data_IF_406714116602
#
_entry.id   IF_406714116602
#
_cell.length_a   1.000
_cell.length_b   1.000
_cell.length_c   1.000
_cell.angle_alpha   90.00
_cell.angle_beta   90.00
_cell.angle_gamma   90.00
#
_symmetry.space_group_name_H-M   'P 1'
#
loop_
_entity.id
_entity.type
_entity.pdbx_description
1 polymer ?
#
# COMPACT_ATOMS: atom_id res chain seq x y z
N UNK A 1 4.91 23.43 -1.55
CA UNK A 1 3.63 22.35 -1.66
C UNK A 1 3.81 21.23 -2.04
N UNK A 2 5.02 20.96 -2.82
CA UNK A 2 5.37 19.63 -3.53
C UNK A 2 6.36 19.03 -2.38
N UNK A 3 6.90 19.79 -1.58
CA UNK A 3 8.48 18.81 -0.93
C UNK A 3 7.77 17.86 0.72
N UNK A 4 6.80 17.81 0.04
CA UNK A 4 5.87 17.05 1.31
C UNK A 4 5.48 15.64 0.69
N UNK A 5 5.81 15.25 -0.22
CA UNK A 5 5.20 14.17 -1.12
C UNK A 5 6.81 12.87 -1.09
N UNK A 6 6.56 12.48 0.02
CA UNK A 6 7.47 11.27 0.66
C UNK A 6 7.12 9.80 -0.70
N UNK A 7 8.25 9.64 -1.10
CA UNK A 7 7.73 8.43 -2.41
C UNK A 7 8.23 7.22 -1.70
N UNK A 8 7.14 6.87 -0.84
CA UNK A 8 7.00 5.32 -0.31
C UNK A 8 7.31 5.98 1.52
N UNK A 9 6.23 5.42 2.15
CA UNK A 9 6.92 5.41 3.92
C UNK A 9 7.74 4.38 4.36
N UNK A 10 8.33 4.07 3.65
CA UNK A 10 9.49 3.44 4.06
C UNK A 10 10.25 3.15 5.12
N UNK A 11 10.15 2.63 6.59
CA UNK A 11 11.24 3.08 7.69
C UNK A 11 12.38 1.83 7.59
N UNK A 12 13.23 3.04 7.74
CA UNK A 12 14.68 1.75 7.47
C UNK A 12 15.32 1.49 9.13
N UNK A 13 14.76 0.08 8.99
CA UNK A 13 14.97 -0.62 10.55
C UNK A 13 15.71 -2.14 10.14
N UNK A 14 16.68 -2.64 11.08
CA UNK A 14 17.37 -4.17 10.76
C UNK A 14 16.23 -5.03 11.54
N UNK A 15 15.13 -5.08 10.81
CA UNK A 15 14.30 -6.24 11.94
C UNK A 15 14.61 -7.61 10.80
N UNK A 16 13.67 -8.58 11.30
CA UNK A 16 13.84 -9.82 10.41
C UNK A 16 12.39 -9.59 9.22
N UNK A 17 11.77 -8.60 9.21
CA UNK A 17 10.66 -8.69 8.59
C UNK A 17 11.78 -7.59 7.50
N UNK A 18 12.19 -6.90 7.48
CA UNK A 18 13.15 -5.43 6.48
C UNK A 18 13.76 -6.73 5.77
N UNK A 19 13.91 -7.63 6.20
CA UNK A 19 15.33 -8.54 5.73
C UNK A 19 14.44 -10.21 4.97
N UNK A 20 12.72 -10.02 4.99
CA UNK A 20 12.58 -10.87 4.09
C UNK A 20 12.09 -10.76 2.80
N UNK A 21 11.69 -12.07 2.30
CA UNK A 21 11.58 -11.60 0.50
C UNK A 21 10.25 -10.84 0.34
N UNK A 22 10.32 -9.97 -0.41
CA UNK A 22 8.99 -9.40 -0.60
C UNK A 22 7.74 -10.31 -1.33
N UNK A 23 8.00 -11.07 -2.00
CA UNK A 23 7.49 -12.40 -2.27
C UNK A 23 6.51 -12.88 -1.05
N UNK A 24 7.12 -13.26 0.06
CA UNK A 24 6.54 -13.59 1.24
C UNK A 24 5.84 -12.57 1.82
N UNK A 25 6.10 -11.40 2.20
CA UNK A 25 5.82 -9.71 2.68
C UNK A 25 4.12 -10.33 1.79
N UNK A 26 4.11 -9.72 0.86
CA UNK A 26 3.01 -9.65 -0.19
C UNK A 26 1.49 -10.65 0.03
N UNK A 27 2.31 -11.73 0.15
CA UNK A 27 1.49 -12.95 0.58
C UNK A 27 0.79 -13.22 1.95
N UNK A 28 1.64 -12.63 2.52
CA UNK A 28 1.59 -12.71 3.66
C UNK A 28 0.50 -11.61 4.27
N UNK A 29 0.48 -10.42 3.69
CA UNK A 29 -0.30 -9.35 4.03
C UNK A 29 -1.84 -10.10 3.29
N UNK A 30 -1.63 -10.49 1.96
CA UNK A 30 -2.99 -10.87 1.53
C UNK A 30 -3.79 -11.83 1.77
N UNK A 31 -3.03 -13.27 2.90
CA UNK A 31 -3.55 -13.99 3.74
C UNK A 31 -3.90 -13.27 5.15
N UNK A 32 -3.33 -12.36 5.51
CA UNK A 32 -3.95 -11.86 6.80
C UNK A 32 -5.62 -10.78 6.38
N UNK A 33 -5.03 -10.21 5.46
CA UNK A 33 -6.54 -9.45 5.23
C UNK A 33 -7.54 -10.42 4.93
N UNK A 34 -7.46 -11.28 4.03
CA UNK A 34 -8.35 -12.12 3.93
C UNK A 34 -8.73 -13.17 4.95
N UNK A 35 -8.09 -13.45 6.13
CA UNK A 35 -8.15 -14.06 7.43
C UNK A 35 -9.20 -12.88 8.34
N UNK A 36 -9.05 -11.55 8.25
CA UNK A 36 -9.54 -10.68 8.61
C UNK A 36 -11.06 -10.49 8.46
N UNK A 37 -11.17 -11.30 7.04
CA UNK A 37 -12.41 -10.90 6.36
C UNK A 37 -13.39 -12.63 6.77
N UNK A 38 -12.59 -13.34 7.02
CA UNK A 38 -13.47 -14.81 7.66
C UNK A 38 -13.48 -14.42 9.51
N UNK A 39 -12.95 -14.30 9.58
CA UNK A 39 -13.40 -13.85 11.08
C UNK A 39 -14.74 -13.49 11.26
N UNK A 40 -16.33 -13.51 11.75
CA UNK A 40 -17.09 -13.01 12.69
C UNK A 40 -17.12 -13.20 13.87
N UNK A 41 -16.09 -12.95 14.96
CA UNK A 41 -16.62 -13.87 16.21
C UNK A 41 -15.51 -13.39 16.94
N UNK A 42 -15.47 -12.61 18.37
CA UNK A 42 -14.63 -11.95 18.95
C UNK A 42 -13.26 -12.58 19.69
N UNK A 43 -13.62 -14.25 19.80
CA UNK A 43 -12.36 -14.46 19.48
C UNK A 43 -11.30 -14.98 18.81
N UNK A 44 -11.88 -14.94 17.73
CA UNK A 44 -11.32 -15.01 16.33
C UNK A 44 -9.97 -13.17 15.89
N UNK A 45 -11.08 -11.88 16.25
CA UNK A 45 -10.56 -11.47 15.80
C UNK A 45 -9.06 -11.25 17.54
N UNK A 46 -9.45 -12.20 18.12
CA UNK A 46 -7.93 -12.24 19.59
C UNK A 46 -6.65 -12.94 18.57
N UNK A 47 -7.56 -13.81 18.09
CA UNK A 47 -6.03 -14.62 17.65
C UNK A 47 -5.45 -13.68 16.60
N UNK A 48 -6.22 -12.56 15.82
CA UNK A 48 -5.97 -11.63 14.67
C UNK A 48 -4.72 -10.73 15.59
N UNK A 49 -5.52 -10.24 16.55
CA UNK A 49 -4.17 -9.03 17.43
C UNK A 49 -3.09 -9.98 17.67
N UNK A 50 -3.06 -10.95 18.36
CA UNK A 50 -1.88 -11.84 18.58
C UNK A 50 -1.01 -12.34 17.39
N UNK A 51 -1.58 -12.02 16.64
CA UNK A 51 -0.53 -12.13 15.09
C UNK A 51 -0.07 -10.68 14.91
N UNK A 52 -0.51 -9.76 14.63
CA UNK A 52 -0.40 -8.87 14.12
C UNK A 52 0.39 -7.77 15.29
N UNK A 53 -0.05 -8.03 16.48
CA UNK A 53 1.00 -7.84 17.94
C UNK A 53 2.75 -8.56 17.74
N UNK A 54 2.63 -9.59 17.24
CA UNK A 54 3.81 -10.07 16.72
C UNK A 54 4.70 -9.95 15.87
N UNK A 55 3.93 -9.21 14.74
CA UNK A 55 4.65 -9.24 13.38
C UNK A 55 5.01 -7.03 13.42
N UNK A 56 4.07 -6.64 14.98
CA UNK A 56 4.63 -5.21 14.72
C UNK A 56 6.06 -5.46 15.72
N UNK A 57 5.77 -6.27 17.00
CA UNK A 57 7.04 -6.33 17.61
C UNK A 57 8.84 -7.41 16.53
N UNK A 58 8.26 -7.97 15.69
CA UNK A 58 9.16 -8.25 14.66
C UNK A 58 9.75 -7.27 13.82
N UNK A 59 8.73 -6.19 13.65
CA UNK A 59 9.12 -5.12 12.43
C UNK A 59 9.98 -4.41 13.31
N UNK A 60 10.33 -4.00 14.63
CA UNK A 60 10.79 -3.05 14.88
C UNK A 60 10.36 -1.47 14.51
N UNK A 61 9.60 -1.51 13.80
CA UNK A 61 8.63 -0.35 13.58
C UNK A 61 8.12 0.66 14.72
N UNK A 62 8.39 1.70 15.12
CA UNK A 62 7.55 2.33 15.65
C UNK A 62 6.32 2.16 15.62
N UNK A 63 5.30 1.66 16.82
CA UNK A 63 4.09 1.94 16.32
C UNK A 63 3.45 3.82 16.00
N UNK A 64 3.83 4.69 16.50
CA UNK A 64 3.56 6.12 16.27
C UNK A 64 3.61 6.37 14.77
N UNK A 65 4.43 5.43 13.43
CA UNK A 65 4.33 5.78 11.94
C UNK A 65 2.92 4.73 12.14
N UNK A 66 2.41 3.85 12.28
CA UNK A 66 1.32 3.16 12.07
C UNK A 66 0.44 3.53 12.28
N UNK A 67 -0.22 4.33 13.18
CA UNK A 67 -0.78 5.47 13.86
C UNK A 67 -1.23 6.51 13.24
N UNK A 68 -0.14 7.50 11.97
CA UNK A 68 0.05 7.88 11.49
C UNK A 68 -0.93 7.71 10.29
N UNK A 69 -1.06 6.06 9.75
CA UNK A 69 -1.38 5.84 8.52
C UNK A 69 -3.03 6.02 9.05
N UNK A 70 -3.80 5.63 10.37
CA UNK A 70 -4.72 5.47 10.99
C UNK A 70 -5.73 6.69 10.81
N UNK A 71 -4.47 7.93 11.52
CA UNK A 71 -5.09 9.01 11.31
C UNK A 71 -6.07 9.74 10.13
N UNK A 72 -5.21 9.41 9.28
CA UNK A 72 -6.01 9.59 7.50
C UNK A 72 -7.62 9.05 7.58
N UNK A 73 -7.94 7.82 7.97
CA UNK A 73 -8.87 6.95 8.33
C UNK A 73 -9.71 7.21 9.12
N UNK A 74 -9.47 7.59 10.79
CA UNK A 74 -10.62 7.78 11.86
C UNK A 74 -11.73 8.65 11.29
N UNK A 75 -11.78 9.41 10.36
CA UNK A 75 -12.78 9.97 9.97
C UNK A 75 -14.01 8.91 9.53
N UNK A 76 -13.24 8.15 8.35
CA UNK A 76 -14.17 6.99 7.97
C UNK A 76 -14.59 6.24 8.53
N UNK A 77 -14.03 6.10 9.36
CA UNK A 77 -14.14 4.84 10.62
C UNK A 77 -14.98 5.54 11.94
N UNK A 78 -14.83 6.11 12.10
CA UNK A 78 -16.24 7.33 13.05
C UNK A 78 -16.95 7.31 12.28
N UNK A 79 -17.28 7.59 10.95
CA UNK A 79 -18.98 7.73 10.10
C UNK A 79 -18.75 5.90 10.07
N UNK A 80 -18.48 5.17 9.46
CA UNK A 80 -18.65 3.64 9.75
C UNK A 80 -19.62 3.00 11.38
N UNK A 81 -18.66 3.17 12.44
CA UNK A 81 -18.98 2.86 13.41
C UNK A 81 -20.45 3.86 13.93
N UNK A 82 -20.66 5.15 13.43
CA UNK A 82 -22.34 5.43 13.98
C UNK A 82 -22.88 5.46 13.29
N UNK A 83 -23.03 5.35 12.04
CA UNK A 83 -24.01 4.44 10.62
C UNK A 83 -24.55 3.26 11.61
N UNK A 84 -23.17 2.25 11.70
CA UNK A 84 -23.80 0.79 12.00
C UNK A 84 -24.54 0.98 13.42
N UNK A 85 -24.17 2.18 14.13
CA UNK A 85 -24.91 1.50 15.36
C UNK A 85 -26.44 2.21 15.56
N UNK A 86 -26.17 3.10 14.67
CA UNK A 86 -27.71 3.64 14.46
C UNK A 86 -28.94 3.47 13.67
N UNK A 87 -28.14 2.61 12.45
CA UNK A 87 -28.96 2.44 11.56
C UNK A 87 -28.84 0.60 11.55
N UNK A 88 -28.20 0.46 12.16
CA UNK A 88 -28.75 -1.38 12.22
C UNK A 88 -29.75 -1.81 12.89
N UNK A 89 -30.90 -2.84 12.44
CA UNK A 89 -32.11 -3.16 13.07
C UNK A 89 -32.19 -4.22 13.87
N UNK A 90 -32.31 -4.22 15.18
CA UNK A 90 -32.01 -5.24 16.40
C UNK A 90 -32.38 -5.07 17.66
N UNK A 91 -32.60 -5.60 18.46
CA UNK A 91 -33.04 -5.65 20.05
C UNK A 91 -32.73 -3.80 20.67
N UNK A 92 -33.29 -2.94 20.74
CA UNK A 92 -33.40 -2.09 21.04
C UNK A 92 -32.63 -1.81 22.39
N UNK A 93 -31.45 -1.30 22.93
CA UNK A 93 -31.15 -0.92 24.06
C UNK A 93 -31.57 0.26 24.86
N UNK A 94 -31.24 1.24 23.63
CA UNK A 94 -31.74 2.66 24.01
C UNK A 94 -32.45 2.99 23.04
N UNK A 95 -33.63 3.68 23.10
CA UNK A 95 -33.68 4.81 22.29
C UNK A 95 -34.42 6.33 22.45
N UNK A 96 -33.99 6.96 21.28
CA UNK A 96 -33.92 8.41 21.66
C UNK A 96 -34.67 9.17 20.48
N UNK A 97 -36.00 9.36 20.46
CA UNK A 97 -36.88 9.62 19.35
C UNK A 97 -36.54 8.90 18.45
N UNK A 98 -36.03 9.01 16.73
CA UNK A 98 -35.70 8.64 15.48
C UNK A 98 -34.35 7.41 15.75
N UNK A 99 -33.86 7.94 16.59
CA UNK A 99 -32.14 7.15 16.87
C UNK A 99 -32.38 6.10 17.81
N UNK A 100 -32.33 5.27 17.36
CA UNK A 100 -32.23 3.54 18.17
C UNK A 100 -30.91 2.89 18.58
N UNK A 101 -30.37 2.81 19.33
CA UNK A 101 -29.04 1.99 19.66
C UNK A 101 -29.58 0.47 19.55
N UNK A 102 -28.87 -0.49 19.21
CA UNK A 102 -29.03 -1.95 19.23
C UNK A 102 -28.04 -2.66 19.33
N UNK A 103 -28.49 -3.89 20.57
CA UNK A 103 -27.31 -4.36 20.34
C UNK A 103 -26.44 -5.23 19.84
N UNK A 104 -27.12 -5.61 18.38
CA UNK A 104 -26.87 -5.82 17.10
C UNK A 104 -25.86 -4.93 16.21
N UNK A 105 -25.97 -3.68 16.42
CA UNK A 105 -25.59 -2.54 15.92
C UNK A 105 -24.02 -2.38 16.16
N UNK A 106 -23.93 -2.81 18.06
CA UNK A 106 -23.13 -2.13 18.46
C UNK A 106 -21.84 -3.28 18.40
N UNK A 107 -22.49 -4.70 18.33
CA UNK A 107 -21.47 -5.55 17.97
C UNK A 107 -21.12 -5.50 16.74
N UNK A 108 -21.97 -4.81 15.87
CA UNK A 108 -21.68 -5.11 14.86
C UNK A 108 -20.24 -3.78 14.11
N UNK A 109 -20.74 -2.87 14.96
CA UNK A 109 -19.89 -1.37 15.01
C UNK A 109 -18.73 -1.62 15.72
N UNK A 110 -18.28 -2.53 16.79
CA UNK A 110 -17.17 -2.83 16.98
C UNK A 110 -16.23 -3.67 16.20
N UNK A 111 -17.28 -4.61 15.85
CA UNK A 111 -16.58 -5.67 14.84
C UNK A 111 -16.00 -5.37 13.57
N UNK A 112 -16.53 -3.92 13.02
CA UNK A 112 -16.25 -2.78 11.94
C UNK A 112 -14.90 -2.36 12.14
N UNK A 113 -15.09 -2.00 13.20
CA UNK A 113 -14.11 -0.77 13.69
C UNK A 113 -12.61 -1.94 13.92
N UNK A 114 -12.67 -2.80 14.58
CA UNK A 114 -11.98 -3.58 14.48
C UNK A 114 -11.08 -4.26 13.41
N UNK A 115 -11.90 -4.65 12.56
CA UNK A 115 -11.54 -4.95 11.22
C UNK A 115 -10.59 -3.86 10.46
N UNK A 116 -11.39 -2.61 10.24
CA UNK A 116 -10.73 -1.75 9.39
C UNK A 116 -9.61 -1.19 10.13
N UNK A 117 -9.40 -0.63 11.55
CA UNK A 117 -8.01 -0.77 12.33
C UNK A 117 -6.71 -1.99 11.74
N UNK A 118 -7.60 -3.50 11.71
CA UNK A 118 -6.47 -4.23 11.33
C UNK A 118 -6.19 -4.59 9.80
N UNK A 119 -6.65 -3.72 9.25
CA UNK A 119 -6.65 -3.44 7.47
C UNK A 119 -5.35 -2.94 7.41
N UNK A 120 -5.76 -1.59 8.32
CA UNK A 120 -4.81 -0.35 8.12
C UNK A 120 -3.79 -0.65 8.64
N UNK A 121 -3.69 -1.33 9.54
CA UNK A 121 -2.18 -1.23 10.40
C UNK A 121 -1.34 -2.77 9.50
N UNK A 122 -2.04 -3.67 9.20
CA UNK A 122 -1.36 -4.48 8.78
C UNK A 122 -1.05 -4.28 7.28
N UNK A 123 -1.62 -3.29 6.65
CA UNK A 123 -1.08 -2.65 5.01
C UNK A 123 0.11 -2.03 5.46
N UNK A 124 -0.20 -1.04 6.37
CA UNK A 124 0.85 -0.16 6.65
C UNK A 124 1.81 -0.52 7.09
N UNK A 125 2.01 -1.74 7.93
CA UNK A 125 3.50 -2.71 8.11
C UNK A 125 4.13 -3.16 7.25
N UNK A 126 2.99 -3.38 5.62
CA UNK A 126 3.71 -4.07 4.66
C UNK A 126 4.38 -2.64 4.31
N UNK A 127 4.11 -1.30 3.64
CA UNK A 127 4.88 -0.33 3.10
C UNK A 127 5.64 0.18 3.79
N UNK A 128 5.85 -0.08 5.51
CA UNK A 128 6.45 0.28 6.31
C UNK A 128 8.06 0.05 5.84
N UNK A 129 7.64 -1.48 5.79
CA UNK A 129 8.90 -2.46 5.81
C UNK A 129 9.52 -3.05 4.30
N UNK A 130 8.84 -2.80 3.22
CA UNK A 130 9.09 -3.04 2.23
C UNK A 130 9.46 -1.43 0.91
N UNK A 131 10.15 -1.75 0.59
CA UNK A 131 10.25 -0.34 -0.32
C UNK A 131 9.80 -0.67 -1.62
N UNK A 132 9.47 0.26 -2.33
CA UNK A 132 8.89 0.58 -3.69
C UNK A 132 9.47 -0.37 -4.89
N UNK A 133 10.74 -0.33 -5.06
CA UNK A 133 11.53 -1.39 -5.76
C UNK A 133 11.61 -2.72 -5.27
N UNK A 134 11.09 -2.93 -3.80
CA UNK A 134 11.50 -4.45 -3.75
C UNK A 134 9.96 -4.96 -4.22
N UNK A 135 8.69 -3.77 -3.99
CA UNK A 135 7.66 -4.37 -4.06
C UNK A 135 7.33 -4.90 -5.65
N UNK A 136 7.54 -3.77 -6.50
CA UNK A 136 7.76 -4.33 -7.96
C UNK A 136 8.27 -5.27 -8.36
N UNK A 137 9.42 -5.71 -7.35
CA UNK A 137 10.21 -6.85 -7.98
C UNK A 137 9.36 -8.33 -7.20
N UNK A 138 8.67 -7.90 -6.02
CA UNK A 138 7.97 -9.11 -4.99
C UNK A 138 6.55 -9.26 -6.52
N UNK A 139 5.97 -8.07 -6.98
CA UNK A 139 5.03 -8.36 -7.66
C UNK A 139 5.01 -9.13 -9.09
N UNK A 140 6.60 -8.57 -9.74
CA UNK A 140 7.03 -9.37 -11.19
C UNK A 140 6.48 -10.65 -10.87
N UNK A 141 7.61 -10.62 -9.79
CA UNK A 141 7.96 -12.90 -9.42
C UNK A 141 6.38 -13.28 -9.17
N UNK A 142 5.54 -13.04 -8.12
CA UNK A 142 4.43 -13.36 -8.24
C UNK A 142 3.48 -14.00 -9.11
N UNK A 143 3.76 -12.50 -10.16
CA UNK A 143 2.57 -12.09 -11.34
C UNK A 143 3.09 -12.92 -12.80
N UNK A 144 3.97 -13.51 -12.77
CA UNK A 144 4.86 -14.07 -13.58
C UNK A 144 4.01 -15.12 -14.35
N UNK A 145 3.21 -16.18 -13.30
CA UNK A 145 2.56 -17.50 -14.32
C UNK A 145 1.30 -16.71 -14.87
N UNK A 146 0.70 -15.43 -14.83
CA UNK A 146 -0.10 -14.51 -16.08
C UNK A 146 0.79 -14.16 -17.06
N UNK A 147 1.74 -14.42 -17.68
CA UNK A 147 2.48 -14.72 -18.74
C UNK A 147 2.51 -15.81 -19.54
N UNK A 148 1.66 -16.65 -19.18
CA UNK A 148 0.93 -17.51 -19.60
C UNK A 148 -0.44 -17.45 -20.30
N UNK A 149 -0.92 -16.02 -20.03
CA UNK A 149 -2.01 -15.45 -20.43
C UNK A 149 -1.41 -14.61 -21.42
N UNK A 150 -0.77 -14.89 -21.94
CA UNK A 150 0.40 -13.19 -22.86
C UNK A 150 -0.19 -11.87 -21.94
N UNK A 151 0.20 -11.97 -21.22
CA UNK A 151 0.58 -10.66 -19.80
C UNK A 151 1.86 -10.09 -19.92
N UNK A 152 2.36 -9.16 -20.82
CA UNK A 152 3.85 -9.10 -20.50
C UNK A 152 4.47 -7.85 -19.09
N UNK A 153 4.11 -9.26 -17.94
CA UNK A 153 4.38 -8.70 -16.78
C UNK A 153 5.59 -8.48 -16.89
N UNK A 154 6.78 -9.16 -17.14
CA UNK A 154 8.48 -8.30 -17.06
C UNK A 154 8.20 -6.99 -17.77
N UNK A 155 7.25 -6.57 -18.79
CA UNK A 155 8.00 -5.19 -19.36
C UNK A 155 6.81 -4.19 -18.44
N UNK A 156 5.72 -4.62 -17.81
CA UNK A 156 5.33 -3.51 -17.07
C UNK A 156 6.14 -3.55 -15.73
N UNK A 157 6.99 -4.59 -15.11
CA UNK A 157 7.71 -4.11 -13.92
C UNK A 157 8.82 -3.89 -14.35
N UNK A 158 9.65 -3.74 -15.44
CA UNK A 158 10.34 -2.47 -15.72
C UNK A 158 10.15 -1.62 -16.15
N UNK A 159 8.88 -1.03 -16.60
CA UNK A 159 8.38 0.62 -16.86
C UNK A 159 7.85 0.97 -15.38
N UNK A 160 7.69 -0.18 -14.43
CA UNK A 160 7.04 0.78 -13.00
C UNK A 160 8.20 1.34 -12.26
N UNK A 161 9.53 0.26 -12.50
CA UNK A 161 11.32 0.28 -11.73
C UNK A 161 11.33 1.60 -12.42
N UNK A 162 11.71 1.76 -14.03
CA UNK A 162 12.15 3.27 -14.47
C UNK A 162 11.37 4.01 -14.25
N UNK A 163 10.06 4.18 -14.30
CA UNK A 163 8.74 5.24 -13.46
C UNK A 163 9.15 5.33 -12.01
N UNK A 164 9.13 4.42 -10.96
CA UNK A 164 10.15 5.05 -9.76
C UNK A 164 11.40 5.43 -9.84
N UNK A 165 12.36 5.48 -10.96
CA UNK A 165 13.36 6.11 -10.62
C UNK A 165 12.98 7.63 -11.09
N UNK A 166 12.40 7.51 -11.93
CA UNK A 166 12.29 9.01 -12.73
C UNK A 166 11.20 10.05 -11.88
N UNK A 167 10.40 9.43 -10.76
CA UNK A 167 9.80 10.25 -9.98
C UNK A 167 10.99 11.34 -9.16
N UNK A 168 11.49 11.44 -8.51
CA UNK A 168 12.43 12.02 -7.92
C UNK A 168 13.26 12.94 -8.87
N UNK A 169 13.43 12.91 -9.99
CA UNK A 169 13.51 13.19 -11.05
C UNK A 169 12.67 14.46 -11.71
N UNK A 170 12.22 14.21 -11.82
CA UNK A 170 10.79 14.69 -12.21
C UNK A 170 10.03 16.21 -11.29
N UNK A 171 10.14 15.28 -10.07
CA UNK A 171 9.91 16.23 -8.93
C UNK A 171 11.06 17.79 -8.83
N UNK A 172 12.45 17.12 -9.18
CA UNK A 172 13.42 18.04 -8.68
C UNK A 172 13.45 19.32 -9.98
N UNK A 173 12.86 18.76 -11.22
CA UNK A 173 13.05 19.61 -12.42
C UNK A 173 11.61 19.79 -12.70
N UNK A 174 10.95 19.71 -11.64
CA UNK A 174 9.39 20.91 -11.64
C UNK A 174 9.34 21.73 -10.81
N UNK A 175 10.31 21.56 -9.58
CA UNK A 175 10.68 22.71 -9.05
C UNK A 175 11.70 23.84 -8.84
N UNK A 176 12.57 23.45 -10.25
CA UNK A 176 13.22 23.99 -11.54
C UNK A 176 12.65 24.99 -12.08
N UNK A 177 11.62 24.46 -12.91
CA UNK A 177 10.58 25.19 -14.22
C UNK A 177 9.59 25.96 -13.09
N UNK A 178 9.04 25.15 -12.02
CA UNK A 178 8.25 26.45 -11.26
C UNK A 178 8.62 27.55 -11.01
N UNK A 179 9.69 27.20 -10.15
CA UNK A 179 11.09 28.63 -9.90
C UNK A 179 11.34 29.78 -11.12
N UNK A 180 11.83 29.04 -12.44
CA UNK A 180 11.95 29.48 -12.86
C UNK A 180 10.39 30.57 -14.18
N UNK A 181 9.35 30.18 -13.95
CA UNK A 181 8.16 30.68 -13.97
C UNK A 181 7.26 31.81 -13.23
N UNK A 182 8.03 31.35 -12.08
CA UNK A 182 7.33 32.37 -11.00
C UNK A 182 8.74 33.61 -11.04
N UNK A 183 9.33 33.83 -11.76
CA UNK A 183 10.75 34.87 -11.97
C UNK A 183 10.30 35.34 -13.19
N UNK A 184 8.96 35.17 -14.11
CA UNK A 184 8.81 35.32 -15.44
C UNK A 184 7.36 36.56 -15.03
N UNK A 185 7.23 35.90 -14.16
CA UNK A 185 5.64 36.41 -13.32
C UNK A 185 4.33 35.48 -13.46
N UNK A 186 4.65 34.23 -13.49
CA UNK A 186 3.73 33.73 -13.25
C UNK A 186 3.03 33.28 -12.11
N UNK A 187 1.55 33.34 -11.90
CA UNK A 187 0.70 33.25 -10.42
C UNK A 187 0.49 31.93 -10.98
N UNK A 188 0.48 30.62 -9.76
CA UNK A 188 0.32 29.41 -9.25
C UNK A 188 -0.93 29.58 -8.54
N UNK A 189 -1.24 30.74 -7.83
CA UNK A 189 -2.06 30.08 -6.48
C UNK A 189 -3.37 30.91 -6.39
N UNK A 190 -3.26 32.27 -7.49
CA UNK A 190 -4.54 33.00 -7.53
C UNK A 190 -5.71 32.87 -8.63
N UNK A 191 -7.02 32.95 -8.58
CA UNK A 191 -7.70 32.62 -9.63
C UNK A 191 -8.84 31.51 -9.14
N UNK A 192 -9.81 31.35 -10.13
CA UNK A 192 -10.58 30.23 -10.14
C UNK A 192 -9.75 29.26 -10.70
N UNK A 193 -10.49 27.94 -10.33
CA UNK A 193 -9.70 26.20 -10.30
C UNK A 193 -9.67 26.45 -12.03
N UNK A 194 -10.42 27.00 -12.81
CA UNK A 194 -9.80 26.84 -14.19
C UNK A 194 -8.64 27.64 -14.75
N UNK A 195 -8.64 29.03 -14.09
CA UNK A 195 -7.56 29.87 -14.46
C UNK A 195 -6.69 29.02 -13.78
N UNK A 196 -6.30 28.28 -12.27
CA UNK A 196 -5.54 27.47 -11.77
C UNK A 196 -4.91 26.62 -12.85
N UNK A 197 -5.57 25.38 -13.37
CA UNK A 197 -5.41 24.93 -14.54
C UNK A 197 -4.71 25.28 -15.68
N UNK A 198 -5.57 26.89 -16.34
CA UNK A 198 -4.56 27.29 -17.29
C UNK A 198 -3.44 27.71 -17.35
N UNK A 199 -3.05 28.73 -15.53
CA UNK A 199 -1.68 28.55 -15.20
C UNK A 199 -0.30 27.59 -15.15
N UNK A 200 -1.10 26.31 -14.75
CA UNK A 200 -0.27 24.97 -14.90
C UNK A 200 0.39 24.90 -16.52
N UNK A 201 -0.11 25.36 -17.60
CA UNK A 201 0.27 24.89 -18.09
C UNK A 201 1.51 25.12 -18.81
N UNK A 202 2.09 26.45 -18.84
CA UNK A 202 3.26 26.69 -18.67
C UNK A 202 4.25 25.86 -17.95
N UNK A 203 4.23 25.21 -17.24
CA UNK A 203 4.88 24.34 -15.89
C UNK A 203 4.59 22.93 -16.93
N UNK A 204 3.56 22.46 -17.49
CA UNK A 204 3.65 20.83 -17.86
C UNK A 204 4.29 20.56 -19.07
N UNK A 205 3.99 22.01 -20.01
CA UNK A 205 4.61 21.74 -21.47
C UNK A 205 6.33 21.38 -21.38
N UNK A 206 6.76 22.26 -21.11
CA UNK A 206 8.26 22.14 -20.53
C UNK A 206 8.61 20.71 -20.08
N UNK A 207 7.84 20.23 -18.88
CA UNK A 207 8.27 18.65 -18.22
C UNK A 207 7.96 17.60 -19.01
N UNK A 208 7.09 17.81 -19.90
CA UNK A 208 6.71 16.86 -20.55
C UNK A 208 8.10 16.82 -21.92
N UNK A 209 8.17 17.66 -22.32
CA UNK A 209 9.12 18.13 -23.17
C UNK A 209 10.29 17.00 -22.86
N UNK A 210 11.25 17.63 -21.55
CA UNK A 210 11.64 17.16 -20.94
C UNK A 210 11.59 15.29 -20.84
N UNK A 211 10.21 15.08 -20.13
CA UNK A 211 10.32 13.73 -20.06
C UNK A 211 10.45 12.47 -21.41
N UNK A 212 9.95 13.44 -22.32
CA UNK A 212 10.13 12.82 -23.70
C UNK A 212 11.52 12.30 -24.28
N UNK A 213 12.29 13.81 -24.00
CA UNK A 213 13.82 13.92 -24.45
C UNK A 213 14.47 12.72 -23.12
N UNK A 214 14.06 12.50 -22.40
CA UNK A 214 14.77 11.60 -20.94
C UNK A 214 14.19 10.20 -21.32
N UNK A 215 13.21 10.17 -22.14
CA UNK A 215 12.51 8.77 -22.83
C UNK A 215 13.33 8.12 -24.05
N UNK A 216 13.36 9.20 -25.18
CA UNK A 216 14.37 8.83 -26.26
C UNK A 216 15.87 8.37 -25.31
N UNK A 217 16.64 9.41 -24.41
CA UNK A 217 17.70 8.83 -24.51
C UNK A 217 17.76 7.52 -23.89
N UNK A 218 16.95 6.83 -23.24
CA UNK A 218 17.01 5.94 -22.19
C UNK A 218 17.05 4.68 -23.27
N UNK A 219 15.92 4.88 -23.70
CA UNK A 219 15.78 3.81 -25.46
C UNK A 219 16.95 3.58 -26.28
N UNK A 220 17.65 5.05 -27.12
CA UNK A 220 18.72 4.57 -27.44
C UNK A 220 20.22 4.20 -26.12
N UNK A 221 20.12 4.33 -25.16
CA UNK A 221 20.97 3.92 -23.78
C UNK A 221 20.39 1.91 -24.00
N UNK A 222 19.41 1.44 -24.19
CA UNK A 222 19.01 0.26 -24.41
C UNK A 222 19.04 -0.43 -25.53
N UNK A 223 19.30 0.39 -26.64
CA UNK A 223 19.74 -0.32 -27.83
C UNK A 223 21.03 -0.60 -27.66
N UNK A 224 21.78 0.36 -27.59
CA UNK A 224 22.84 0.25 -27.22
C UNK A 224 23.57 -0.50 -26.56
N UNK A 225 23.02 -0.85 -25.52
CA UNK A 225 23.21 -2.32 -24.42
C UNK A 225 22.63 -3.08 -25.10
N UNK A 226 22.10 -3.92 -26.52
CA UNK A 226 21.53 -4.56 -26.92
C UNK A 226 20.17 -5.40 -26.24
N UNK A 227 19.16 -4.12 -25.82
CA UNK A 227 17.86 -5.01 -25.10
C UNK A 227 17.17 -5.37 -26.17
N UNK A 228 16.72 -6.34 -25.69
CA UNK A 228 15.79 -7.69 -26.99
C UNK A 228 14.72 -8.02 -26.10
N UNK A 229 14.10 -7.45 -25.02
CA UNK A 229 13.07 -7.72 -24.39
C UNK A 229 13.40 -8.41 -23.19
N UNK A 230 12.24 -9.24 -22.29
CA UNK A 230 12.60 -9.96 -21.14
C UNK A 230 13.18 -11.39 -21.66
N UNK A 231 13.32 -12.08 -22.26
CA UNK A 231 13.76 -13.62 -22.54
C UNK A 231 15.26 -13.55 -22.52
N UNK A 232 15.51 -14.81 -21.46
CA UNK A 232 16.72 -15.12 -21.39
C UNK A 232 17.92 -14.22 -20.44
N UNK A 233 17.12 -13.32 -19.69
CA UNK A 233 17.67 -12.36 -19.02
C UNK A 233 18.58 -13.12 -17.58
N UNK A 234 19.20 -12.46 -17.27
CA UNK A 234 19.45 -13.01 -15.80
C UNK A 234 19.58 -11.66 -14.72
N UNK A 235 19.05 -11.24 -13.44
CA UNK A 235 19.32 -10.51 -12.68
C UNK A 235 20.19 -10.45 -11.78
N UNK A 236 20.24 -9.19 -11.42
CA UNK A 236 21.58 -8.75 -11.16
C UNK A 236 22.09 -9.29 -9.51
N UNK A 237 20.51 -8.66 -8.73
CA UNK A 237 20.29 -9.22 -7.29
C UNK A 237 18.49 -10.17 -7.80
N UNK A 238 19.62 -11.26 -8.07
CA UNK A 238 18.00 -12.13 -7.96
C UNK A 238 17.26 -12.36 -6.42
N UNK A 239 16.24 -12.48 -6.60
CA UNK A 239 15.13 -12.82 -5.26
C UNK A 239 15.74 -13.69 -4.88
N UNK A 240 16.21 -14.48 -3.78
CA UNK A 240 16.34 -16.16 -3.08
C UNK A 240 15.54 -16.51 -2.16
N UNK A 241 15.11 -16.91 -1.78
CA UNK A 241 14.17 -17.50 -0.46
C UNK A 241 15.17 -18.14 0.26
N UNK A 242 15.41 -17.58 1.40
CA UNK A 242 16.13 -17.96 3.04
C UNK A 242 15.43 -18.58 3.71
N UNK A 243 15.92 -19.46 4.29
CA UNK A 243 15.41 -20.44 5.91
C UNK A 243 14.25 -19.54 6.74
N UNK A 244 14.53 -17.98 6.87
CA UNK A 244 13.44 -16.81 7.57
C UNK A 244 11.59 -16.70 6.57
N UNK A 245 12.09 -17.20 5.38
CA UNK A 245 10.79 -17.48 4.77
C UNK A 245 9.76 -18.19 4.47
N UNK A 246 10.85 -19.52 4.93
CA UNK A 246 9.83 -20.70 4.87
C UNK A 246 9.20 -20.63 5.84
N UNK A 247 9.66 -20.56 7.02
CA UNK A 247 9.08 -20.08 8.30
C UNK A 247 8.17 -19.03 8.58
N UNK A 248 8.05 -18.04 7.76
CA UNK A 248 7.26 -17.11 7.36
C UNK A 248 6.30 -17.64 6.98
N UNK A 249 6.39 -18.53 6.02
CA UNK A 249 4.95 -19.45 5.21
C UNK A 249 4.16 -20.32 5.98
N UNK A 250 5.42 -21.29 6.60
CA UNK A 250 4.59 -22.08 8.08
C UNK A 250 3.42 -20.96 8.97
N UNK A 251 3.93 -20.10 9.76
CA UNK A 251 3.71 -19.72 10.32
C UNK A 251 2.21 -18.92 9.69
N UNK A 252 2.48 -18.26 8.26
CA UNK A 252 1.07 -18.06 8.07
C UNK A 252 0.13 -18.95 7.90
N UNK A 253 0.18 -19.91 7.08
CA UNK A 253 -0.85 -21.05 7.03
C UNK A 253 -1.21 -21.59 8.24
N UNK A 254 0.05 -22.49 9.35
CA UNK A 254 -0.62 -22.49 10.23
C UNK A 254 -2.06 -21.19 11.05
N UNK A 255 -1.32 -20.11 10.86
CA UNK A 255 -2.36 -18.51 11.21
C UNK A 255 -4.19 -18.81 10.39
N UNK A 256 -3.78 -19.18 8.97
CA UNK A 256 -4.99 -19.08 8.37
C UNK A 256 -5.41 -20.19 8.64
N UNK A 257 -5.15 -21.68 8.76
CA UNK A 257 -5.32 -23.03 9.60
C UNK A 257 -6.50 -22.19 10.33
N UNK A 258 -5.85 -21.78 11.55
CA UNK A 258 -6.79 -21.42 13.34
C UNK A 258 -8.04 -20.80 12.53
N UNK A 259 -7.50 -19.52 11.75
CA UNK A 259 -8.85 -19.03 11.24
C UNK A 259 -9.76 -19.29 10.60
N UNK A 260 -9.80 -20.25 9.91
CA UNK A 260 -10.34 -21.19 8.97
C UNK A 260 -11.34 -21.98 10.35
N UNK A 261 -10.77 -22.97 11.07
CA UNK A 261 -11.51 -24.08 12.51
C UNK A 261 -12.05 -22.98 12.71
N UNK A 262 -11.49 -21.93 13.53
CA UNK A 262 -12.71 -20.93 14.09
C UNK A 262 -13.56 -20.47 13.71
N UNK A 263 -13.65 -20.17 12.07
CA UNK A 263 -15.20 -20.22 11.43
C UNK A 263 -15.67 -21.05 11.42
N UNK A 264 -15.37 -22.70 11.17
CA UNK A 264 -16.30 -23.98 11.05
C UNK A 264 -16.91 -24.21 12.39
N UNK A 265 -15.48 -23.58 13.48
CA UNK A 265 -16.46 -24.54 14.72
C UNK A 265 -17.49 -23.44 15.42
N UNK A 266 -17.73 -22.22 15.01
CA UNK A 266 -18.64 -21.36 14.91
C UNK A 266 -18.61 -20.29 16.07
N UNK A 267 -16.92 -20.17 16.77
CA UNK A 267 -16.40 -20.18 17.79
C UNK A 267 -16.09 -18.16 17.36
#
# INVERSE_FOLDING_TARGET
>A
MIRDITIGQYYPADSVLHKMDPRAKLVGTLVFIISVFVFHTFPGYAVATIFLAAMIILSKVPVKFMFKGLKAIVMLLMITVVFNIFLTPGKVLWQWGILHVTEEGLKLAGRMAIRLTYLVIGSSLMTLTTTPNQLTDGLERLLRPLNKLHVPIHEIAMMMSIALRFIPILMEETDKIMKAQIARGADFETGNIIQKAKNMIPLLVPLFISAFRRANDLAMAMEARCYHGGDNRTQMKPLRYESRDYISYVGKWDYLGIAIVFRIVGI
#
